data_IF_127636246449
#
_entry.id   IF_127636246449
#
_cell.length_a   1.000
_cell.length_b   1.000
_cell.length_c   1.000
_cell.angle_alpha   90.00
_cell.angle_beta   90.00
_cell.angle_gamma   90.00
#
_symmetry.space_group_name_H-M   'P 1'
#
loop_
_entity.id
_entity.type
_entity.pdbx_description
1 polymer ?
#
# COMPACT_ATOMS: atom_id res chain seq x y z
N UNK A 1 -2.51 13.76 -21.17
CA UNK A 1 -2.62 12.94 -20.32
C UNK A 1 -3.50 13.31 -19.08
N UNK A 2 -3.96 12.65 -18.70
CA UNK A 2 -5.03 12.76 -17.72
C UNK A 2 -4.50 13.53 -16.43
N UNK A 3 -4.79 14.57 -16.04
CA UNK A 3 -4.31 14.70 -14.72
C UNK A 3 -4.90 13.98 -13.58
N UNK A 4 -4.28 14.28 -12.47
CA UNK A 4 -5.03 14.22 -11.29
C UNK A 4 -6.00 14.20 -10.80
N UNK A 5 -6.31 14.94 -11.49
CA UNK A 5 -7.86 16.00 -11.18
C UNK A 5 -8.92 15.46 -12.02
N UNK A 6 -8.71 14.75 -13.20
CA UNK A 6 -9.48 13.95 -14.02
C UNK A 6 -9.52 12.48 -13.01
N UNK A 7 -8.74 12.24 -12.75
CA UNK A 7 -8.94 10.62 -11.60
C UNK A 7 -9.73 10.64 -11.08
N UNK A 8 -10.18 12.04 -10.35
CA UNK A 8 -10.78 12.23 -9.04
C UNK A 8 -12.33 12.00 -9.44
N UNK A 9 -12.29 12.62 -10.63
CA UNK A 9 -13.73 12.67 -11.35
C UNK A 9 -14.09 11.43 -11.35
N UNK A 10 -13.56 10.69 -12.39
CA UNK A 10 -13.47 9.42 -12.73
C UNK A 10 -13.68 8.56 -11.52
N UNK A 11 -13.44 8.61 -10.09
CA UNK A 11 -13.28 7.98 -8.97
C UNK A 11 -14.57 8.53 -8.51
N UNK A 12 -15.40 9.85 -8.27
CA UNK A 12 -16.70 10.21 -7.65
C UNK A 12 -17.61 9.52 -8.69
N UNK A 13 -17.67 9.83 -9.94
CA UNK A 13 -18.44 9.04 -10.89
C UNK A 13 -18.88 7.41 -10.85
N UNK A 14 -17.41 6.65 -10.55
CA UNK A 14 -17.81 5.51 -10.05
C UNK A 14 -18.42 4.84 -8.58
N UNK A 15 -17.32 6.05 -7.66
CA UNK A 15 -18.73 5.92 -6.19
C UNK A 15 -20.21 6.30 -5.90
N UNK A 16 -20.39 7.36 -7.12
CA UNK A 16 -21.55 7.35 -7.27
C UNK A 16 -22.73 6.33 -7.45
N UNK A 17 -22.27 5.58 -8.71
CA UNK A 17 -23.04 4.64 -9.57
C UNK A 17 -22.79 3.03 -8.26
N UNK A 18 -21.69 3.09 -7.83
CA UNK A 18 -21.78 1.18 -7.05
C UNK A 18 -22.17 1.46 -5.39
N UNK A 19 -21.99 3.24 -5.42
CA UNK A 19 -22.41 3.96 -3.90
C UNK A 19 -21.54 3.27 -3.00
N UNK A 20 -20.85 4.42 -1.99
CA UNK A 20 -19.91 4.64 -0.97
C UNK A 20 -20.00 3.33 -0.24
N UNK A 21 -20.99 2.52 0.32
CA UNK A 21 -21.24 1.39 1.06
C UNK A 21 -20.98 0.02 0.26
N UNK A 22 -20.92 -0.22 -1.11
CA UNK A 22 -20.15 -1.48 -1.56
C UNK A 22 -18.77 -0.85 -1.73
N UNK A 23 -18.36 -0.03 -1.69
CA UNK A 23 -16.96 0.68 -2.07
C UNK A 23 -16.33 0.57 -0.72
N UNK A 24 -16.90 0.89 0.26
CA UNK A 24 -15.93 0.38 1.53
C UNK A 24 -16.07 -0.88 1.58
N UNK A 25 -17.14 -1.54 1.75
CA UNK A 25 -17.10 -3.31 2.21
C UNK A 25 -15.74 -3.88 1.64
N UNK A 26 -16.13 -3.96 -0.06
CA UNK A 26 -14.75 -4.54 -0.90
C UNK A 26 -13.56 -3.44 -0.86
N UNK A 27 -13.37 -2.08 -0.43
CA UNK A 27 -12.37 -1.76 -0.05
C UNK A 27 -11.43 -2.11 1.20
N UNK A 28 -12.25 -2.45 1.87
CA UNK A 28 -11.88 -2.84 3.26
C UNK A 28 -10.94 -4.21 3.27
N UNK A 29 -11.42 -5.25 2.68
CA UNK A 29 -11.14 -6.48 2.30
C UNK A 29 -9.49 -6.52 1.10
N UNK A 30 -9.56 -5.79 -0.02
CA UNK A 30 -9.06 -5.24 -0.99
C UNK A 30 -7.89 -4.25 -0.08
N UNK A 31 -7.76 -3.21 0.10
CA UNK A 31 -6.69 -2.51 1.34
C UNK A 31 -5.89 -3.36 1.95
N UNK A 32 -6.70 -4.33 2.85
CA UNK A 32 -6.13 -4.66 4.05
C UNK A 32 -5.20 -6.16 3.24
N UNK A 33 -5.76 -6.87 1.97
CA UNK A 33 -5.10 -7.17 1.35
C UNK A 33 -3.41 -6.64 0.64
N UNK A 34 -4.19 -5.34 0.17
CA UNK A 34 -2.66 -4.92 -0.52
C UNK A 34 -1.49 -3.98 0.71
N UNK A 35 -2.49 -4.04 1.80
CA UNK A 35 -1.11 -3.52 3.08
C UNK A 35 -0.30 -4.79 3.69
N UNK A 36 -1.24 -5.58 3.84
CA UNK A 36 -0.55 -7.25 4.19
C UNK A 36 1.04 -7.47 2.81
N UNK A 37 0.50 -7.11 1.74
CA UNK A 37 1.58 -7.46 0.55
C UNK A 37 2.34 -6.47 0.67
N UNK A 38 1.95 -4.82 0.94
CA UNK A 38 2.92 -3.97 0.95
C UNK A 38 3.88 -4.16 2.29
N UNK A 39 3.69 -4.62 3.42
CA UNK A 39 4.32 -4.48 4.75
C UNK A 39 5.48 -5.86 4.46
N UNK A 40 4.90 -6.82 3.95
CA UNK A 40 5.69 -8.14 3.49
C UNK A 40 6.97 -8.17 2.33
N UNK A 41 6.55 -6.81 1.24
CA UNK A 41 7.77 -6.35 0.63
C UNK A 41 8.34 -5.59 1.47
N UNK A 42 8.29 -4.38 2.42
CA UNK A 42 9.25 -3.92 3.37
C UNK A 42 9.52 -4.59 3.78
N UNK A 43 9.00 -5.64 4.49
CA UNK A 43 9.66 -6.09 5.82
C UNK A 43 11.44 -7.26 4.66
N UNK A 44 11.25 -7.61 3.94
CA UNK A 44 12.29 -8.17 2.33
C UNK A 44 13.27 -7.17 2.64
N UNK A 45 13.17 -5.39 2.13
CA UNK A 45 14.29 -4.51 2.36
C UNK A 45 14.41 -4.28 3.20
N UNK A 46 13.55 -4.30 4.66
CA UNK A 46 14.82 -4.35 5.94
C UNK A 46 15.35 -5.28 6.17
N UNK A 47 15.02 -6.52 6.50
CA UNK A 47 16.19 -7.61 6.72
C UNK A 47 17.10 -7.66 6.32
N UNK A 48 17.26 -7.01 4.64
CA UNK A 48 18.91 -6.89 3.97
C UNK A 48 19.55 -5.44 4.10
N UNK A 49 19.03 -4.92 5.16
CA UNK A 49 19.72 -3.81 6.51
C UNK A 49 20.30 -3.86 8.10
N UNK A 50 20.32 -4.98 8.58
CA UNK A 50 20.61 -5.39 10.05
C UNK A 50 21.86 -6.31 9.86
N UNK A 51 22.17 -6.66 9.17
CA UNK A 51 23.27 -7.46 8.87
C UNK A 51 25.14 -7.04 9.42
N UNK A 52 25.20 -5.96 8.81
CA UNK A 52 26.65 -4.85 9.13
C UNK A 52 26.62 -3.94 10.37
N UNK A 53 26.76 -4.78 11.77
CA UNK A 53 26.59 -4.18 12.88
C UNK A 53 27.19 -5.23 13.99
N UNK A 54 27.84 -6.31 13.88
CA UNK A 54 29.15 -7.09 14.75
C UNK A 54 30.21 -7.78 14.26
N UNK A 55 31.21 -7.24 13.82
CA UNK A 55 32.27 -7.26 13.99
C UNK A 55 33.35 -6.34 14.05
N UNK A 56 34.12 -5.54 15.28
CA UNK A 56 34.65 -4.68 15.13
C UNK A 56 35.47 -4.13 17.18
N UNK A 57 35.50 -5.03 17.41
CA UNK A 57 35.63 -5.41 19.01
C UNK A 57 36.47 -6.70 19.74
N UNK A 58 37.33 -6.73 18.75
CA UNK A 58 38.65 -7.78 19.34
C UNK A 58 39.78 -8.16 18.85
N UNK A 59 41.03 -7.86 19.38
CA UNK A 59 42.55 -7.64 19.13
C UNK A 59 43.12 -6.79 17.97
#
# INVERSE_FOLDING_TARGET
MPGPTELLILLAIVALLFGTKKLRSMGGDLGSAINSFKNALKSDDKQNKHDDVNNKSEK
#
